data_IF_719951906276
#
_entry.id   IF_719951906276
#
_cell.length_a   1.000
_cell.length_b   1.000
_cell.length_c   1.000
_cell.angle_alpha   90.00
_cell.angle_beta   90.00
_cell.angle_gamma   90.00
#
_symmetry.space_group_name_H-M   'P 1'
#
loop_
_entity.id
_entity.type
_entity.pdbx_description
1 polymer ?
2 non-polymer ?
3 non-polymer ?
4 non-polymer ?
5 water ?
#
# COMPACT_ATOMS: atom_id res chain seq x y z
N UNK A 11 -18.69 7.87 -14.86
CA UNK A 11 -18.75 7.73 -13.41
C UNK A 11 -17.35 7.68 -12.81
N UNK A 12 -16.39 7.15 -13.57
CA UNK A 12 -15.00 7.10 -13.13
C UNK A 12 -14.38 8.50 -13.16
N UNK A 13 -14.63 9.22 -14.25
CA UNK A 13 -14.09 10.57 -14.40
C UNK A 13 -14.66 11.52 -13.36
N UNK A 14 -15.91 11.28 -12.96
CA UNK A 14 -16.51 12.05 -11.87
C UNK A 14 -15.83 11.70 -10.56
N UNK A 15 -15.47 10.42 -10.42
CA UNK A 15 -14.75 9.95 -9.26
C UNK A 15 -13.41 10.64 -9.12
N UNK A 16 -12.67 10.70 -10.23
CA UNK A 16 -11.37 11.36 -10.25
C UNK A 16 -11.48 12.83 -9.88
N UNK A 17 -12.51 13.50 -10.42
CA UNK A 17 -12.73 14.91 -10.17
C UNK A 17 -13.03 15.19 -8.71
N UNK A 18 -13.87 14.33 -8.10
CA UNK A 18 -14.23 14.48 -6.71
C UNK A 18 -13.02 14.28 -5.79
N UNK A 19 -12.20 13.28 -6.09
CA UNK A 19 -11.00 13.02 -5.32
C UNK A 19 -10.05 14.20 -5.37
N UNK A 20 -9.81 14.73 -6.57
CA UNK A 20 -8.98 15.90 -6.76
C UNK A 20 -9.55 17.10 -6.03
N UNK A 21 -10.88 17.24 -6.09
CA UNK A 21 -11.56 18.36 -5.46
C UNK A 21 -11.46 18.36 -3.95
N UNK A 22 -11.56 17.17 -3.35
CA UNK A 22 -11.42 17.02 -1.91
C UNK A 22 -10.04 17.52 -1.46
N UNK A 23 -9.01 17.14 -2.22
CA UNK A 23 -7.64 17.55 -1.93
C UNK A 23 -7.48 19.06 -2.01
N UNK A 24 -8.09 19.67 -3.02
CA UNK A 24 -8.04 21.12 -3.18
C UNK A 24 -8.75 21.82 -2.02
N UNK A 25 -9.89 21.28 -1.62
CA UNK A 25 -10.64 21.82 -0.49
C UNK A 25 -9.83 21.78 0.80
N UNK A 26 -8.98 20.75 0.93
CA UNK A 26 -8.23 20.53 2.15
C UNK A 26 -6.84 21.17 2.11
N UNK A 27 -6.50 21.78 0.98
CA UNK A 27 -5.18 22.36 0.77
C UNK A 27 -4.81 23.40 1.82
N UNK A 28 -3.52 23.44 2.17
CA UNK A 28 -3.02 24.45 3.10
C UNK A 28 -3.05 25.82 2.46
N UNK A 29 -2.97 25.84 1.12
CA UNK A 29 -3.01 27.07 0.35
C UNK A 29 -3.26 26.76 -1.13
N UNK A 30 -4.51 26.83 -1.55
CA UNK A 30 -4.90 26.52 -2.92
C UNK A 30 -4.19 27.41 -3.95
N UNK A 31 -3.87 28.63 -3.55
CA UNK A 31 -3.25 29.58 -4.47
C UNK A 31 -1.77 29.27 -4.70
N UNK A 32 -1.17 28.51 -3.79
CA UNK A 32 0.23 28.15 -3.90
C UNK A 32 0.42 26.86 -4.72
N UNK A 33 -0.69 26.23 -5.06
CA UNK A 33 -0.67 24.99 -5.83
C UNK A 33 -0.01 25.19 -7.19
N UNK A 34 1.04 24.41 -7.44
CA UNK A 34 1.76 24.45 -8.71
C UNK A 34 1.10 23.54 -9.73
N UNK A 35 0.53 24.14 -10.77
CA UNK A 35 -0.24 23.40 -11.77
C UNK A 35 0.62 22.45 -12.60
N UNK A 36 1.88 22.81 -12.80
CA UNK A 36 2.82 21.94 -13.50
C UNK A 36 3.04 20.68 -12.68
N UNK A 37 3.27 20.86 -11.38
CA UNK A 37 3.56 19.76 -10.48
C UNK A 37 2.38 18.79 -10.37
N UNK A 38 1.21 19.31 -9.99
CA UNK A 38 0.05 18.47 -9.76
C UNK A 38 -0.61 18.03 -11.07
N UNK A 39 -0.47 18.84 -12.11
CA UNK A 39 -1.00 18.47 -13.41
C UNK A 39 -0.17 17.34 -14.00
N UNK A 40 1.14 17.47 -13.88
CA UNK A 40 2.04 16.45 -14.37
C UNK A 40 1.97 15.17 -13.57
N UNK A 41 1.77 15.29 -12.26
CA UNK A 41 1.71 14.12 -11.37
C UNK A 41 0.49 13.26 -11.70
N UNK A 42 -0.66 13.90 -11.88
CA UNK A 42 -1.86 13.20 -12.27
C UNK A 42 -1.72 12.59 -13.66
N UNK A 43 -1.08 13.34 -14.55
CA UNK A 43 -0.86 12.89 -15.92
C UNK A 43 -0.03 11.61 -15.93
N UNK A 44 0.99 11.57 -15.09
CA UNK A 44 1.86 10.39 -15.00
C UNK A 44 1.12 9.20 -14.40
N UNK A 45 0.39 9.41 -13.31
CA UNK A 45 -0.35 8.32 -12.68
C UNK A 45 -1.42 7.78 -13.61
N UNK A 46 -2.09 8.68 -14.33
CA UNK A 46 -3.11 8.28 -15.29
C UNK A 46 -2.50 7.54 -16.48
N UNK A 47 -1.41 8.09 -17.02
CA UNK A 47 -0.76 7.52 -18.19
C UNK A 47 -0.11 6.18 -17.88
N UNK A 48 0.51 6.09 -16.71
CA UNK A 48 1.12 4.84 -16.25
C UNK A 48 0.06 3.75 -16.24
N UNK A 49 -1.11 4.06 -15.69
CA UNK A 49 -2.22 3.14 -15.66
C UNK A 49 -2.70 2.76 -17.04
N UNK A 50 -2.80 3.75 -17.93
CA UNK A 50 -3.18 3.50 -19.32
C UNK A 50 -2.20 2.56 -19.99
N UNK A 51 -0.92 2.83 -19.77
CA UNK A 51 0.15 2.08 -20.41
C UNK A 51 0.15 0.60 -20.02
N UNK A 52 0.10 0.32 -18.72
CA UNK A 52 0.27 -1.05 -18.24
C UNK A 52 -1.04 -1.84 -18.06
N UNK A 53 -2.17 -1.14 -18.07
CA UNK A 53 -3.46 -1.82 -17.90
C UNK A 53 -4.29 -1.87 -19.18
N UNK A 54 -3.92 -1.06 -20.16
CA UNK A 54 -4.70 -0.94 -21.38
C UNK A 54 -3.87 -1.17 -22.64
N UNK A 55 -2.73 -0.49 -22.74
CA UNK A 55 -1.85 -0.63 -23.89
C UNK A 55 -1.18 -2.00 -23.92
N UNK A 56 -1.37 -2.75 -25.02
CA UNK A 56 -0.86 -4.11 -25.20
C UNK A 56 0.60 -4.31 -24.80
N UNK A 57 1.49 -3.45 -25.29
CA UNK A 57 2.91 -3.58 -24.95
C UNK A 57 3.15 -3.39 -23.46
N UNK A 58 2.40 -2.47 -22.86
CA UNK A 58 2.53 -2.21 -21.44
C UNK A 58 1.98 -3.34 -20.60
N UNK A 59 0.84 -3.89 -21.02
CA UNK A 59 0.24 -5.05 -20.37
C UNK A 59 1.22 -6.21 -20.35
N UNK A 60 2.01 -6.33 -21.41
CA UNK A 60 2.98 -7.41 -21.53
C UNK A 60 4.20 -7.18 -20.65
N UNK A 61 4.60 -5.91 -20.49
CA UNK A 61 5.70 -5.58 -19.59
C UNK A 61 5.29 -5.83 -18.15
N UNK A 62 4.07 -5.43 -17.80
CA UNK A 62 3.53 -5.66 -16.48
C UNK A 62 3.42 -7.15 -16.19
N UNK A 63 2.90 -7.90 -17.17
CA UNK A 63 2.77 -9.35 -17.05
C UNK A 63 4.13 -10.01 -16.88
N UNK A 64 5.12 -9.52 -17.63
CA UNK A 64 6.46 -10.05 -17.56
C UNK A 64 7.12 -9.78 -16.21
N UNK A 65 6.96 -8.56 -15.72
CA UNK A 65 7.48 -8.17 -14.41
C UNK A 65 6.83 -9.00 -13.30
N UNK A 66 5.52 -9.16 -13.40
CA UNK A 66 4.76 -9.89 -12.39
C UNK A 66 5.13 -11.37 -12.33
N UNK A 67 5.43 -11.95 -13.49
CA UNK A 67 5.84 -13.35 -13.57
C UNK A 67 7.19 -13.57 -12.92
N UNK A 68 8.08 -12.58 -13.07
CA UNK A 68 9.39 -12.63 -12.44
C UNK A 68 9.24 -12.57 -10.92
N UNK A 69 8.39 -11.66 -10.45
CA UNK A 69 8.08 -11.55 -9.04
C UNK A 69 7.51 -12.86 -8.50
N UNK A 70 6.62 -13.46 -9.28
CA UNK A 70 6.03 -14.75 -8.93
C UNK A 70 7.10 -15.84 -8.83
N UNK A 71 8.07 -15.80 -9.74
CA UNK A 71 9.17 -16.74 -9.73
C UNK A 71 10.08 -16.56 -8.51
N UNK A 72 10.35 -15.31 -8.17
CA UNK A 72 11.17 -14.99 -7.00
C UNK A 72 10.51 -15.47 -5.71
N UNK A 73 9.20 -15.27 -5.61
CA UNK A 73 8.44 -15.77 -4.47
C UNK A 73 8.59 -17.29 -4.32
N UNK A 74 8.45 -18.00 -5.43
CA UNK A 74 8.55 -19.45 -5.45
C UNK A 74 9.92 -19.96 -5.05
N UNK A 75 10.97 -19.24 -5.47
CA UNK A 75 12.33 -19.58 -5.06
C UNK A 75 12.50 -19.41 -3.54
N UNK A 76 11.98 -18.30 -3.03
CA UNK A 76 12.05 -18.03 -1.61
C UNK A 76 11.32 -19.07 -0.77
N UNK A 77 10.30 -19.68 -1.35
CA UNK A 77 9.51 -20.70 -0.65
C UNK A 77 10.28 -22.00 -0.42
N UNK A 78 11.46 -22.12 -1.02
CA UNK A 78 12.33 -23.27 -0.76
C UNK A 78 12.87 -23.22 0.66
N UNK A 79 13.13 -22.00 1.14
CA UNK A 79 13.58 -21.81 2.51
C UNK A 79 12.47 -22.16 3.47
N UNK A 80 11.25 -21.78 3.12
CA UNK A 80 10.07 -22.12 3.92
C UNK A 80 9.87 -23.62 3.98
N UNK A 81 10.02 -24.28 2.83
CA UNK A 81 9.87 -25.72 2.74
C UNK A 81 10.87 -26.44 3.64
N UNK A 82 12.09 -25.94 3.71
CA UNK A 82 13.11 -26.54 4.57
C UNK A 82 12.70 -26.48 6.04
N UNK A 83 12.19 -25.33 6.46
CA UNK A 83 11.93 -25.12 7.88
C UNK A 83 10.66 -25.81 8.36
N UNK A 84 9.64 -25.85 7.51
CA UNK A 84 8.33 -26.34 7.95
C UNK A 84 7.88 -27.64 7.27
N UNK A 85 8.67 -28.11 6.31
CA UNK A 85 8.48 -29.41 5.69
C UNK A 85 7.07 -29.77 5.25
N UNK A 86 6.54 -30.86 5.82
CA UNK A 86 5.24 -31.36 5.45
C UNK A 86 4.09 -30.40 5.66
N UNK A 87 4.25 -29.46 6.60
CA UNK A 87 3.18 -28.53 6.95
C UNK A 87 2.93 -27.49 5.87
N UNK A 88 3.83 -27.40 4.89
CA UNK A 88 3.59 -26.55 3.72
C UNK A 88 3.66 -27.39 2.43
N UNK A 89 3.29 -28.66 2.55
CA UNK A 89 3.27 -29.55 1.40
C UNK A 89 1.84 -29.77 0.92
N UNK A 90 1.69 -30.43 -0.22
CA UNK A 90 0.37 -30.69 -0.79
C UNK A 90 -0.46 -31.62 0.05
N UNK A 91 0.20 -32.40 0.89
CA UNK A 91 -0.46 -33.35 1.77
C UNK A 91 -1.42 -32.66 2.75
N UNK A 92 -1.11 -31.40 3.07
CA UNK A 92 -1.92 -30.62 4.01
C UNK A 92 -3.35 -30.41 3.50
N UNK A 93 -3.50 -30.26 2.19
CA UNK A 93 -4.81 -30.03 1.61
C UNK A 93 -5.64 -31.31 1.57
N UNK A 94 -4.96 -32.45 1.48
CA UNK A 94 -5.63 -33.74 1.54
C UNK A 94 -6.20 -33.98 2.93
N UNK A 95 -5.40 -33.66 3.95
CA UNK A 95 -5.77 -33.92 5.34
C UNK A 95 -6.77 -32.90 5.88
N UNK A 96 -6.50 -31.62 5.67
CA UNK A 96 -7.29 -30.56 6.31
C UNK A 96 -8.22 -29.81 5.36
N UNK A 97 -8.16 -30.14 4.07
CA UNK A 97 -8.95 -29.43 3.09
C UNK A 97 -8.46 -28.01 2.92
N UNK A 98 -9.40 -27.05 2.92
CA UNK A 98 -9.06 -25.65 2.79
C UNK A 98 -8.18 -25.16 3.93
N UNK A 99 -8.40 -25.72 5.12
CA UNK A 99 -7.64 -25.34 6.29
C UNK A 99 -6.21 -25.86 6.28
N UNK A 100 -5.83 -26.51 5.18
CA UNK A 100 -4.48 -27.02 5.03
C UNK A 100 -3.47 -25.93 4.71
N UNK A 101 -3.98 -24.78 4.29
CA UNK A 101 -3.16 -23.60 4.04
C UNK A 101 -2.91 -22.87 5.36
N UNK A 102 -1.74 -23.09 5.95
CA UNK A 102 -1.40 -22.46 7.22
C UNK A 102 -0.75 -21.10 6.96
N UNK A 103 -1.53 -20.03 7.21
CA UNK A 103 -1.09 -18.67 6.93
C UNK A 103 0.27 -18.35 7.54
N UNK A 104 0.45 -18.75 8.80
CA UNK A 104 1.66 -18.43 9.54
C UNK A 104 2.92 -18.99 8.86
N UNK A 105 2.77 -20.11 8.17
CA UNK A 105 3.91 -20.76 7.54
C UNK A 105 3.97 -20.47 6.04
N UNK A 106 2.83 -20.15 5.44
CA UNK A 106 2.77 -19.93 4.00
C UNK A 106 3.07 -18.48 3.62
N UNK A 107 2.59 -17.55 4.42
CA UNK A 107 2.66 -16.13 4.06
C UNK A 107 3.77 -15.38 4.80
N UNK A 108 3.78 -15.49 6.13
CA UNK A 108 4.73 -14.74 6.95
C UNK A 108 6.21 -14.96 6.63
N UNK A 109 6.63 -16.21 6.34
CA UNK A 109 8.05 -16.38 6.01
C UNK A 109 8.50 -15.65 4.74
N UNK A 110 7.57 -15.32 3.85
CA UNK A 110 7.92 -14.62 2.62
C UNK A 110 8.41 -13.21 2.95
N UNK A 111 7.89 -12.64 4.04
CA UNK A 111 8.33 -11.33 4.49
C UNK A 111 9.80 -11.36 4.85
N UNK A 112 10.25 -12.48 5.40
CA UNK A 112 11.63 -12.66 5.81
C UNK A 112 12.57 -12.77 4.60
N UNK A 113 12.19 -13.60 3.63
CA UNK A 113 13.01 -13.81 2.44
C UNK A 113 13.16 -12.54 1.61
N UNK A 114 12.05 -11.81 1.43
CA UNK A 114 12.07 -10.62 0.59
C UNK A 114 12.84 -9.47 1.26
N UNK A 115 12.74 -9.39 2.59
CA UNK A 115 13.51 -8.39 3.33
C UNK A 115 15.01 -8.63 3.16
N UNK A 116 15.40 -9.89 3.16
CA UNK A 116 16.81 -10.27 2.94
C UNK A 116 17.24 -9.94 1.51
N UNK A 117 16.36 -10.23 0.55
CA UNK A 117 16.63 -9.96 -0.85
C UNK A 117 16.82 -8.48 -1.13
N UNK A 118 15.92 -7.67 -0.58
CA UNK A 118 15.98 -6.22 -0.76
C UNK A 118 17.27 -5.65 -0.18
N UNK A 119 17.66 -6.15 0.99
CA UNK A 119 18.90 -5.73 1.63
C UNK A 119 20.12 -6.08 0.76
N UNK A 120 20.06 -7.23 0.09
CA UNK A 120 21.12 -7.63 -0.83
C UNK A 120 21.18 -6.71 -2.04
N UNK A 121 20.01 -6.36 -2.56
CA UNK A 121 19.93 -5.50 -3.74
C UNK A 121 20.38 -4.08 -3.43
N UNK A 122 20.26 -3.66 -2.17
CA UNK A 122 20.77 -2.37 -1.73
C UNK A 122 22.30 -2.40 -1.61
N UNK A 123 22.82 -3.48 -1.03
CA UNK A 123 24.26 -3.65 -0.91
C UNK A 123 24.93 -3.64 -2.28
N UNK A 124 24.28 -4.28 -3.25
CA UNK A 124 24.84 -4.41 -4.59
C UNK A 124 24.65 -3.14 -5.43
N UNK A 125 23.84 -2.23 -4.94
CA UNK A 125 23.63 -0.95 -5.62
C UNK A 125 22.52 -0.99 -6.67
N UNK A 126 21.84 -2.11 -6.76
CA UNK A 126 20.79 -2.30 -7.76
C UNK A 126 19.56 -1.42 -7.47
N UNK A 127 19.12 -1.41 -6.21
CA UNK A 127 17.98 -0.59 -5.82
C UNK A 127 18.25 0.89 -6.08
N UNK A 128 19.41 1.35 -5.63
CA UNK A 128 19.80 2.74 -5.81
C UNK A 128 19.80 3.16 -7.27
N UNK A 129 20.19 2.24 -8.15
CA UNK A 129 20.22 2.50 -9.59
C UNK A 129 18.82 2.75 -10.14
N UNK A 130 17.88 1.87 -9.80
CA UNK A 130 16.50 1.99 -10.25
C UNK A 130 15.83 3.24 -9.67
N UNK A 131 16.07 3.47 -8.39
CA UNK A 131 15.48 4.60 -7.68
C UNK A 131 15.98 5.94 -8.24
N UNK A 132 17.27 5.98 -8.57
CA UNK A 132 17.89 7.18 -9.14
C UNK A 132 17.26 7.56 -10.47
N UNK A 133 16.92 6.55 -11.28
CA UNK A 133 16.32 6.78 -12.58
C UNK A 133 14.86 7.23 -12.49
N UNK A 134 14.10 6.56 -11.65
CA UNK A 134 12.67 6.88 -11.48
C UNK A 134 12.49 8.21 -10.76
N UNK A 135 13.27 8.41 -9.70
CA UNK A 135 13.21 9.65 -8.94
C UNK A 135 13.68 10.83 -9.75
N UNK A 136 14.68 10.60 -10.59
CA UNK A 136 15.20 11.64 -11.47
C UNK A 136 14.16 12.06 -12.49
N UNK A 137 13.45 11.08 -13.05
CA UNK A 137 12.40 11.35 -14.01
C UNK A 137 11.26 12.13 -13.38
N UNK A 138 10.96 11.83 -12.12
CA UNK A 138 9.88 12.49 -11.40
C UNK A 138 10.19 13.97 -11.14
N UNK A 139 11.40 14.26 -10.67
CA UNK A 139 11.74 15.64 -10.32
C UNK A 139 11.88 16.54 -11.55
N UNK A 140 12.36 15.96 -12.65
CA UNK A 140 12.52 16.72 -13.88
C UNK A 140 11.16 17.04 -14.50
N UNK A 141 10.23 16.09 -14.40
CA UNK A 141 8.91 16.26 -14.97
C UNK A 141 8.02 17.13 -14.10
N UNK A 142 8.16 17.01 -12.78
CA UNK A 142 7.23 17.66 -11.85
C UNK A 142 7.78 18.93 -11.23
N UNK A 143 9.10 19.05 -11.16
CA UNK A 143 9.71 20.20 -10.51
C UNK A 143 9.76 20.00 -9.00
N UNK A 144 9.41 18.80 -8.57
CA UNK A 144 9.54 18.43 -7.16
C UNK A 144 11.02 18.36 -6.80
N UNK A 145 11.34 18.49 -5.51
CA UNK A 145 12.73 18.50 -5.09
C UNK A 145 13.39 17.13 -5.28
N UNK A 146 14.71 17.14 -5.35
CA UNK A 146 15.50 15.92 -5.54
C UNK A 146 15.18 14.86 -4.50
N UNK A 147 15.27 15.25 -3.23
CA UNK A 147 15.11 14.32 -2.12
C UNK A 147 13.71 13.71 -2.03
N UNK A 148 12.68 14.52 -2.19
CA UNK A 148 11.31 14.02 -2.05
C UNK A 148 10.93 13.13 -3.24
N UNK A 149 11.54 13.39 -4.39
CA UNK A 149 11.31 12.57 -5.58
C UNK A 149 11.95 11.20 -5.43
N UNK A 150 13.15 11.16 -4.86
CA UNK A 150 13.86 9.90 -4.63
C UNK A 150 13.13 9.04 -3.61
N UNK A 151 12.61 9.69 -2.57
CA UNK A 151 11.86 8.99 -1.54
C UNK A 151 10.56 8.40 -2.09
N UNK A 152 9.92 9.14 -3.00
CA UNK A 152 8.70 8.69 -3.65
C UNK A 152 8.97 7.43 -4.47
N UNK A 153 10.08 7.42 -5.20
CA UNK A 153 10.45 6.29 -6.05
C UNK A 153 10.89 5.09 -5.21
N UNK A 154 11.60 5.34 -4.13
CA UNK A 154 12.04 4.27 -3.23
C UNK A 154 10.84 3.55 -2.63
N UNK A 155 9.78 4.30 -2.36
CA UNK A 155 8.57 3.77 -1.74
C UNK A 155 7.82 2.77 -2.61
N UNK A 156 8.15 2.73 -3.89
CA UNK A 156 7.60 1.73 -4.79
C UNK A 156 8.03 0.34 -4.33
N UNK A 157 9.24 0.25 -3.78
CA UNK A 157 9.85 -1.04 -3.48
C UNK A 157 9.92 -1.34 -1.98
N UNK A 158 10.18 -0.33 -1.16
CA UNK A 158 10.32 -0.55 0.29
C UNK A 158 9.30 0.27 1.10
N UNK A 159 9.23 0.00 2.40
CA UNK A 159 8.22 0.57 3.26
C UNK A 159 8.46 2.02 3.66
N UNK A 160 7.44 2.61 4.27
CA UNK A 160 7.41 4.04 4.57
C UNK A 160 8.54 4.54 5.45
N UNK A 161 9.09 3.67 6.30
CA UNK A 161 10.19 4.07 7.17
C UNK A 161 11.54 3.73 6.55
N UNK A 162 11.53 2.93 5.49
CA UNK A 162 12.78 2.53 4.84
C UNK A 162 13.12 3.43 3.65
N UNK A 163 12.10 3.82 2.89
CA UNK A 163 12.29 4.67 1.72
C UNK A 163 13.06 5.98 1.99
N UNK A 164 12.77 6.69 3.10
CA UNK A 164 13.50 7.95 3.30
C UNK A 164 14.99 7.77 3.59
N UNK A 165 15.42 6.55 3.87
CA UNK A 165 16.82 6.28 4.19
C UNK A 165 17.75 6.66 3.04
N UNK A 166 17.24 6.61 1.81
CA UNK A 166 18.04 6.95 0.64
C UNK A 166 18.35 8.45 0.57
N UNK A 167 17.65 9.25 1.36
CA UNK A 167 17.90 10.69 1.43
C UNK A 167 18.00 11.18 2.87
N UNK A 168 18.43 10.30 3.77
CA UNK A 168 18.40 10.58 5.21
C UNK A 168 19.16 11.83 5.68
N UNK A 169 20.27 12.22 5.01
CA UNK A 169 20.87 13.45 5.55
C UNK A 169 20.13 14.73 5.16
N UNK A 170 19.13 14.63 4.29
CA UNK A 170 18.40 15.80 3.83
C UNK A 170 17.07 16.00 4.55
N UNK A 171 16.66 14.98 5.29
CA UNK A 171 15.40 15.01 6.04
C UNK A 171 15.33 16.09 7.14
N UNK A 172 16.38 16.23 7.97
CA UNK A 172 16.28 17.24 9.04
C UNK A 172 15.98 18.65 8.56
N UNK A 173 16.40 19.01 7.36
CA UNK A 173 16.24 20.39 6.88
C UNK A 173 15.23 20.49 5.75
N UNK A 174 14.42 19.46 5.58
CA UNK A 174 13.37 19.49 4.58
C UNK A 174 12.35 20.57 4.91
N UNK A 175 11.77 21.18 3.87
CA UNK A 175 10.64 22.08 4.07
C UNK A 175 9.46 21.26 4.60
N UNK A 176 8.47 21.94 5.17
CA UNK A 176 7.29 21.24 5.67
C UNK A 176 6.59 20.50 4.54
N UNK A 177 6.61 21.10 3.35
CA UNK A 177 6.02 20.50 2.17
C UNK A 177 6.77 19.24 1.73
N UNK A 178 8.10 19.29 1.81
CA UNK A 178 8.93 18.13 1.48
C UNK A 178 8.67 16.97 2.44
N UNK A 179 8.73 17.27 3.73
CA UNK A 179 8.48 16.28 4.77
C UNK A 179 7.11 15.63 4.61
N UNK A 180 6.11 16.45 4.31
CA UNK A 180 4.75 15.98 4.10
C UNK A 180 4.69 15.04 2.91
N UNK A 181 5.39 15.39 1.84
CA UNK A 181 5.47 14.53 0.65
C UNK A 181 6.14 13.20 0.97
N UNK A 182 7.22 13.24 1.76
CA UNK A 182 7.91 12.03 2.19
C UNK A 182 6.94 11.12 2.95
N UNK A 183 6.14 11.72 3.82
CA UNK A 183 5.13 10.99 4.58
C UNK A 183 4.08 10.39 3.65
N UNK A 184 3.60 11.20 2.71
CA UNK A 184 2.56 10.77 1.78
C UNK A 184 3.02 9.64 0.88
N UNK A 185 4.27 9.71 0.44
CA UNK A 185 4.82 8.67 -0.42
C UNK A 185 4.82 7.31 0.25
N UNK A 186 5.04 7.30 1.56
CA UNK A 186 5.01 6.07 2.33
C UNK A 186 3.59 5.56 2.57
N UNK A 187 2.67 6.49 2.83
CA UNK A 187 1.28 6.13 3.11
C UNK A 187 0.54 5.68 1.87
N UNK A 188 0.93 6.22 0.72
CA UNK A 188 0.28 5.91 -0.55
C UNK A 188 0.75 4.56 -1.11
N UNK A 189 1.83 4.01 -0.55
CA UNK A 189 2.41 2.79 -1.06
C UNK A 189 2.44 1.67 -0.02
N UNK A 190 2.97 0.52 -0.42
CA UNK A 190 3.22 -0.58 0.51
C UNK A 190 4.72 -0.89 0.53
N UNK A 191 5.08 -2.18 0.54
CA UNK A 191 6.47 -2.59 0.51
C UNK A 191 6.63 -3.94 -0.17
N UNK A 192 7.83 -4.22 -0.66
CA UNK A 192 8.12 -5.45 -1.37
C UNK A 192 7.79 -6.70 -0.57
N UNK A 193 8.14 -6.68 0.71
CA UNK A 193 7.88 -7.81 1.58
C UNK A 193 6.42 -8.20 1.68
N UNK A 194 5.56 -7.26 2.06
CA UNK A 194 4.14 -7.54 2.23
C UNK A 194 3.43 -7.71 0.89
N UNK A 195 3.97 -7.12 -0.17
CA UNK A 195 3.43 -7.32 -1.51
C UNK A 195 3.47 -8.81 -1.83
N UNK A 196 4.60 -9.42 -1.54
CA UNK A 196 4.78 -10.86 -1.74
C UNK A 196 3.85 -11.64 -0.82
N UNK A 197 3.58 -11.09 0.36
CA UNK A 197 2.65 -11.70 1.28
C UNK A 197 1.24 -11.67 0.70
N UNK A 198 0.82 -10.50 0.21
CA UNK A 198 -0.51 -10.34 -0.37
C UNK A 198 -0.66 -11.20 -1.62
N UNK A 199 0.41 -11.33 -2.38
CA UNK A 199 0.43 -12.18 -3.56
C UNK A 199 0.21 -13.64 -3.15
N UNK A 200 0.84 -14.04 -2.05
CA UNK A 200 0.72 -15.41 -1.54
C UNK A 200 -0.68 -15.69 -1.02
N UNK A 201 -1.41 -14.63 -0.72
CA UNK A 201 -2.78 -14.75 -0.22
C UNK A 201 -3.79 -14.81 -1.36
N UNK A 202 -3.32 -14.57 -2.59
CA UNK A 202 -4.17 -14.72 -3.76
C UNK A 202 -4.45 -13.41 -4.49
N UNK A 203 -3.94 -12.30 -3.96
CA UNK A 203 -4.11 -11.02 -4.63
C UNK A 203 -3.27 -11.00 -5.89
N UNK A 204 -3.86 -10.56 -7.00
CA UNK A 204 -3.19 -10.57 -8.29
C UNK A 204 -1.94 -9.71 -8.28
N UNK A 205 -0.80 -10.32 -8.62
CA UNK A 205 0.49 -9.64 -8.59
C UNK A 205 0.51 -8.42 -9.50
N UNK A 206 -0.12 -8.55 -10.67
CA UNK A 206 -0.20 -7.45 -11.63
C UNK A 206 -0.79 -6.19 -11.00
N UNK A 207 -1.85 -6.35 -10.23
CA UNK A 207 -2.48 -5.22 -9.57
C UNK A 207 -1.58 -4.62 -8.51
N UNK A 208 -0.92 -5.48 -7.73
CA UNK A 208 -0.01 -5.03 -6.67
C UNK A 208 1.17 -4.26 -7.23
N UNK A 209 1.76 -4.78 -8.30
CA UNK A 209 2.89 -4.12 -8.94
C UNK A 209 2.45 -2.79 -9.56
N UNK A 210 1.30 -2.80 -10.22
CA UNK A 210 0.76 -1.60 -10.85
C UNK A 210 0.47 -0.52 -9.81
N UNK A 211 -0.15 -0.93 -8.71
CA UNK A 211 -0.50 0.01 -7.65
C UNK A 211 0.76 0.58 -6.99
N UNK A 212 1.79 -0.25 -6.86
CA UNK A 212 3.05 0.17 -6.25
C UNK A 212 3.73 1.26 -7.07
N UNK A 213 3.81 1.06 -8.38
CA UNK A 213 4.42 2.05 -9.27
C UNK A 213 3.56 3.31 -9.38
N UNK A 214 2.24 3.14 -9.40
CA UNK A 214 1.34 4.28 -9.50
C UNK A 214 1.31 5.11 -8.22
N UNK A 215 1.82 4.54 -7.14
CA UNK A 215 1.83 5.21 -5.84
C UNK A 215 2.82 6.36 -5.80
N UNK A 216 3.88 6.26 -6.60
CA UNK A 216 4.92 7.30 -6.59
C UNK A 216 4.41 8.64 -7.16
N UNK A 217 3.82 8.64 -8.37
CA UNK A 217 3.27 9.95 -8.78
C UNK A 217 2.01 10.31 -7.99
N UNK A 218 1.21 9.30 -7.65
CA UNK A 218 -0.02 9.52 -6.91
C UNK A 218 0.21 10.16 -5.56
N UNK A 219 1.26 9.72 -4.87
CA UNK A 219 1.62 10.27 -3.58
C UNK A 219 2.06 11.72 -3.69
N UNK A 220 2.85 12.01 -4.72
CA UNK A 220 3.31 13.38 -4.95
C UNK A 220 2.14 14.29 -5.36
N UNK A 221 1.23 13.74 -6.16
CA UNK A 221 0.06 14.48 -6.62
C UNK A 221 -0.74 15.07 -5.46
N UNK A 222 -1.11 14.22 -4.51
CA UNK A 222 -1.97 14.65 -3.42
C UNK A 222 -1.21 15.34 -2.29
N UNK A 223 0.09 15.08 -2.21
CA UNK A 223 0.94 15.81 -1.27
C UNK A 223 1.06 17.26 -1.70
N UNK A 224 1.21 17.47 -3.00
CA UNK A 224 1.41 18.81 -3.54
C UNK A 224 0.10 19.57 -3.72
N UNK A 225 -1.01 18.84 -3.78
CA UNK A 225 -2.32 19.47 -3.79
C UNK A 225 -2.70 19.95 -2.40
N UNK A 226 -2.41 19.12 -1.39
CA UNK A 226 -2.82 19.39 -0.02
C UNK A 226 -1.78 20.19 0.77
N UNK A 227 -0.51 20.09 0.38
CA UNK A 227 0.54 20.86 1.05
C UNK A 227 1.54 21.36 0.01
N UNK A 228 1.16 22.41 -0.74
CA UNK A 228 2.02 22.97 -1.79
C UNK A 228 3.27 23.59 -1.18
N UNK A 229 4.36 23.61 -1.93
CA UNK A 229 5.60 24.20 -1.43
C UNK A 229 5.47 25.71 -1.31
N UNK A 230 5.75 26.22 -0.11
CA UNK A 230 5.75 27.67 0.12
C UNK A 230 7.12 28.14 0.60
N UNK A 231 8.00 27.19 0.87
CA UNK A 231 9.38 27.50 1.26
C UNK A 231 10.31 27.20 0.10
N UNK A 232 11.61 27.30 0.34
CA UNK A 232 12.59 26.95 -0.69
C UNK A 232 13.42 25.74 -0.26
N UNK A 233 13.30 24.64 -1.02
CA UNK A 233 14.04 23.40 -0.73
C UNK A 233 15.54 23.59 -1.01
N UNK A 234 16.36 22.69 -0.47
CA UNK A 234 17.80 22.77 -0.68
C UNK A 234 18.25 21.84 -1.81
N UNK A 235 19.54 21.93 -2.15
CA UNK A 235 20.13 21.10 -3.21
C UNK A 235 19.37 21.22 -4.53
N UNK A 247 26.06 0.68 6.18
CA UNK A 247 26.27 -0.33 5.14
C UNK A 247 26.98 -1.57 5.71
N UNK A 248 26.41 -2.76 5.46
CA UNK A 248 27.00 -4.02 5.92
C UNK A 248 28.39 -4.26 5.30
N UNK A 249 29.22 -5.04 5.98
CA UNK A 249 30.60 -5.25 5.56
C UNK A 249 30.69 -6.07 4.27
N UNK A 250 29.72 -6.96 4.06
CA UNK A 250 29.68 -7.76 2.84
C UNK A 250 28.26 -8.17 2.50
N UNK A 251 28.08 -8.83 1.36
CA UNK A 251 26.75 -9.16 0.86
C UNK A 251 26.04 -10.22 1.72
N UNK A 252 26.80 -11.06 2.42
CA UNK A 252 26.21 -12.07 3.29
C UNK A 252 25.68 -11.43 4.57
N UNK A 253 26.45 -10.50 5.12
CA UNK A 253 26.01 -9.69 6.26
C UNK A 253 24.73 -8.95 5.90
N UNK A 254 24.70 -8.41 4.68
CA UNK A 254 23.54 -7.68 4.17
C UNK A 254 22.29 -8.54 4.18
N UNK A 255 22.41 -9.76 3.67
CA UNK A 255 21.31 -10.72 3.64
C UNK A 255 20.84 -11.06 5.05
N UNK A 256 21.78 -11.28 5.96
CA UNK A 256 21.47 -11.62 7.34
C UNK A 256 20.73 -10.48 8.04
N UNK A 257 21.19 -9.25 7.82
CA UNK A 257 20.54 -8.07 8.37
C UNK A 257 19.11 -7.96 7.88
N UNK A 258 18.90 -8.22 6.60
CA UNK A 258 17.57 -8.18 6.03
C UNK A 258 16.66 -9.25 6.59
N UNK A 259 17.20 -10.45 6.77
CA UNK A 259 16.45 -11.56 7.34
C UNK A 259 16.00 -11.24 8.76
N UNK A 260 16.90 -10.63 9.53
CA UNK A 260 16.61 -10.23 10.90
C UNK A 260 15.48 -9.21 10.96
N UNK A 261 15.55 -8.19 10.11
CA UNK A 261 14.52 -7.17 10.05
C UNK A 261 13.20 -7.76 9.59
N UNK A 262 13.27 -8.69 8.62
CA UNK A 262 12.07 -9.34 8.11
C UNK A 262 11.44 -10.24 9.16
N UNK A 263 12.26 -10.89 9.97
CA UNK A 263 11.79 -11.70 11.07
C UNK A 263 10.95 -10.88 12.05
N UNK A 264 11.47 -9.72 12.43
CA UNK A 264 10.78 -8.83 13.36
C UNK A 264 9.45 -8.36 12.79
N UNK A 265 9.46 -8.06 11.49
CA UNK A 265 8.25 -7.65 10.80
C UNK A 265 7.22 -8.78 10.78
N UNK A 266 7.69 -9.98 10.47
CA UNK A 266 6.81 -11.15 10.37
C UNK A 266 6.17 -11.48 11.72
N UNK A 267 6.94 -11.39 12.79
CA UNK A 267 6.42 -11.64 14.13
C UNK A 267 5.37 -10.60 14.51
N UNK A 268 5.65 -9.34 14.21
CA UNK A 268 4.74 -8.24 14.52
C UNK A 268 3.44 -8.31 13.72
N UNK A 269 3.54 -8.65 12.44
CA UNK A 269 2.38 -8.79 11.59
C UNK A 269 1.52 -9.95 12.10
N UNK A 270 2.17 -11.06 12.44
CA UNK A 270 1.47 -12.22 12.96
C UNK A 270 0.71 -11.92 14.25
N UNK A 271 1.36 -11.21 15.17
CA UNK A 271 0.73 -10.84 16.43
C UNK A 271 -0.42 -9.86 16.22
N UNK A 272 -0.22 -8.90 15.32
CA UNK A 272 -1.25 -7.93 15.00
C UNK A 272 -2.50 -8.62 14.45
N UNK A 273 -2.29 -9.60 13.58
CA UNK A 273 -3.40 -10.30 12.95
C UNK A 273 -4.19 -11.15 13.95
N UNK A 274 -3.48 -11.86 14.81
CA UNK A 274 -4.12 -12.64 15.86
C UNK A 274 -4.99 -11.75 16.74
N UNK A 275 -4.43 -10.61 17.14
CA UNK A 275 -5.14 -9.68 18.02
C UNK A 275 -6.28 -8.96 17.31
N UNK A 276 -6.02 -8.41 16.12
CA UNK A 276 -7.01 -7.58 15.43
C UNK A 276 -8.21 -8.39 14.94
N UNK A 277 -7.94 -9.58 14.40
CA UNK A 277 -9.01 -10.45 13.92
C UNK A 277 -9.81 -10.97 15.11
N UNK A 278 -9.13 -11.20 16.23
CA UNK A 278 -9.79 -11.59 17.46
C UNK A 278 -10.65 -10.47 18.01
N UNK A 279 -10.14 -9.25 17.94
CA UNK A 279 -10.86 -8.08 18.44
C UNK A 279 -12.10 -7.77 17.60
N UNK A 280 -12.00 -8.01 16.29
CA UNK A 280 -13.14 -7.82 15.39
C UNK A 280 -14.25 -8.83 15.72
N UNK A 281 -13.84 -10.06 16.04
CA UNK A 281 -14.77 -11.10 16.44
C UNK A 281 -15.49 -10.72 17.73
N UNK A 282 -14.74 -10.19 18.69
CA UNK A 282 -15.31 -9.72 19.96
C UNK A 282 -16.25 -8.53 19.72
N UNK A 283 -15.80 -7.61 18.87
CA UNK A 283 -16.61 -6.45 18.51
C UNK A 283 -17.94 -6.90 17.88
N UNK A 284 -17.87 -7.91 17.01
CA UNK A 284 -19.08 -8.42 16.37
C UNK A 284 -20.00 -9.13 17.36
N UNK A 285 -19.40 -9.77 18.35
CA UNK A 285 -20.17 -10.40 19.42
C UNK A 285 -20.95 -9.34 20.18
N UNK A 286 -20.30 -8.22 20.48
CA UNK A 286 -20.93 -7.13 21.21
C UNK A 286 -21.96 -6.39 20.34
N UNK A 287 -21.63 -6.16 19.07
CA UNK A 287 -22.52 -5.47 18.16
C UNK A 287 -23.82 -6.24 17.94
N UNK A 288 -23.72 -7.57 17.98
CA UNK A 288 -24.89 -8.42 17.86
C UNK A 288 -25.87 -8.20 18.99
N UNK A 289 -25.35 -8.09 20.21
CA UNK A 289 -26.17 -7.82 21.38
C UNK A 289 -26.71 -6.40 21.36
N UNK A 290 -25.83 -5.45 21.08
CA UNK A 290 -26.22 -4.04 21.00
C UNK A 290 -27.23 -3.80 19.88
N UNK A 291 -26.95 -4.34 18.70
CA UNK A 291 -27.84 -4.22 17.57
C UNK A 291 -29.21 -4.80 17.84
N UNK A 292 -29.24 -5.90 18.59
CA UNK A 292 -30.47 -6.56 18.94
C UNK A 292 -31.45 -5.66 19.66
N UNK A 293 -30.92 -4.70 20.43
CA UNK A 293 -31.75 -3.72 21.12
C UNK A 293 -32.52 -2.84 20.14
N UNK A 294 -32.01 -2.75 18.91
CA UNK A 294 -32.64 -1.91 17.89
C UNK A 294 -33.20 -2.76 16.75
N UNK A 295 -33.47 -4.03 17.04
CA UNK A 295 -34.05 -4.93 16.07
C UNK A 295 -33.08 -5.44 15.02
N UNK A 296 -31.79 -5.35 15.32
CA UNK A 296 -30.77 -5.81 14.39
C UNK A 296 -29.75 -6.71 15.07
N UNK A 297 -30.18 -7.93 15.46
CA UNK A 297 -29.27 -8.86 16.12
C UNK A 297 -28.15 -9.36 15.20
N UNK A 298 -28.28 -9.10 13.90
CA UNK A 298 -27.29 -9.55 12.94
C UNK A 298 -26.22 -8.50 12.69
N UNK A 299 -26.26 -7.41 13.45
CA UNK A 299 -25.33 -6.31 13.27
C UNK A 299 -23.88 -6.77 13.45
N UNK A 300 -23.03 -6.38 12.51
CA UNK A 300 -21.60 -6.70 12.58
C UNK A 300 -20.80 -5.50 12.10
N UNK A 301 -19.49 -5.51 12.38
CA UNK A 301 -18.61 -4.43 11.96
C UNK A 301 -18.58 -4.29 10.45
N UNK A 302 -18.59 -5.42 9.75
CA UNK A 302 -18.56 -5.44 8.29
C UNK A 302 -19.78 -4.73 7.70
N UNK A 303 -20.92 -4.86 8.38
CA UNK A 303 -22.14 -4.21 7.93
C UNK A 303 -22.08 -2.69 8.11
N UNK A 304 -21.58 -2.26 9.26
CA UNK A 304 -21.37 -0.84 9.52
C UNK A 304 -20.42 -0.22 8.49
N UNK A 305 -19.33 -0.92 8.21
CA UNK A 305 -18.32 -0.43 7.28
C UNK A 305 -18.83 -0.42 5.84
N UNK A 306 -19.54 -1.48 5.47
CA UNK A 306 -20.12 -1.56 4.14
C UNK A 306 -21.12 -0.44 3.92
N UNK A 307 -21.94 -0.19 4.93
CA UNK A 307 -22.94 0.88 4.88
C UNK A 307 -22.30 2.26 4.79
N UNK A 308 -21.21 2.44 5.53
CA UNK A 308 -20.53 3.73 5.61
C UNK A 308 -19.71 4.03 4.37
N UNK A 309 -19.15 3.00 3.75
CA UNK A 309 -18.17 3.19 2.68
C UNK A 309 -18.70 2.84 1.29
N UNK A 310 -19.90 2.30 1.20
CA UNK A 310 -20.50 1.97 -0.09
C UNK A 310 -20.56 3.16 -1.06
N UNK A 311 -20.93 4.37 -0.57
CA UNK A 311 -20.91 5.51 -1.52
C UNK A 311 -19.51 5.78 -2.08
N UNK A 312 -18.48 5.56 -1.28
CA UNK A 312 -17.12 5.78 -1.71
C UNK A 312 -16.72 4.75 -2.77
N UNK A 313 -17.13 3.50 -2.56
CA UNK A 313 -16.87 2.43 -3.51
C UNK A 313 -17.59 2.69 -4.83
N UNK A 314 -18.84 3.13 -4.74
CA UNK A 314 -19.62 3.49 -5.92
C UNK A 314 -18.95 4.62 -6.68
N UNK A 315 -18.47 5.61 -5.94
CA UNK A 315 -17.83 6.79 -6.52
C UNK A 315 -16.61 6.44 -7.36
N UNK A 316 -15.83 5.47 -6.91
CA UNK A 316 -14.60 5.11 -7.61
C UNK A 316 -14.83 4.04 -8.69
N UNK A 317 -16.09 3.66 -8.91
CA UNK A 317 -16.43 2.83 -10.05
C UNK A 317 -16.96 1.43 -9.78
N UNK A 318 -17.22 1.11 -8.52
CA UNK A 318 -17.81 -0.19 -8.21
C UNK A 318 -19.31 -0.15 -8.48
N UNK A 319 -19.80 -1.14 -9.25
CA UNK A 319 -21.23 -1.24 -9.58
C UNK A 319 -22.12 -1.20 -8.35
N UNK A 320 -23.29 -0.61 -8.49
CA UNK A 320 -24.24 -0.39 -7.39
C UNK A 320 -24.46 -1.62 -6.52
N UNK A 321 -24.59 -2.78 -7.16
CA UNK A 321 -24.92 -4.01 -6.43
C UNK A 321 -23.72 -4.71 -5.82
N UNK A 322 -22.55 -4.09 -5.93
CA UNK A 322 -21.33 -4.65 -5.34
C UNK A 322 -20.62 -3.64 -4.44
N UNK A 323 -21.16 -2.43 -4.38
CA UNK A 323 -20.53 -1.32 -3.67
C UNK A 323 -20.50 -1.54 -2.15
N UNK A 324 -21.52 -2.20 -1.62
CA UNK A 324 -21.60 -2.44 -0.18
C UNK A 324 -20.56 -3.45 0.28
N UNK A 325 -20.41 -4.53 -0.46
CA UNK A 325 -19.40 -5.54 -0.14
C UNK A 325 -17.99 -4.97 -0.31
N UNK A 326 -17.80 -4.17 -1.36
CA UNK A 326 -16.53 -3.50 -1.60
C UNK A 326 -16.21 -2.53 -0.47
N UNK A 327 -17.25 -1.87 0.04
CA UNK A 327 -17.09 -0.92 1.11
C UNK A 327 -16.57 -1.53 2.40
N UNK A 328 -16.94 -2.79 2.65
CA UNK A 328 -16.44 -3.51 3.82
C UNK A 328 -14.93 -3.53 3.87
N UNK A 329 -14.33 -3.92 2.76
CA UNK A 329 -12.88 -4.07 2.66
C UNK A 329 -12.16 -2.73 2.67
N UNK A 330 -12.65 -1.79 1.87
CA UNK A 330 -12.08 -0.46 1.80
C UNK A 330 -12.16 0.24 3.16
N UNK A 331 -13.30 0.07 3.83
CA UNK A 331 -13.49 0.63 5.15
C UNK A 331 -12.55 0.02 6.18
N UNK A 332 -12.38 -1.29 6.11
CA UNK A 332 -11.53 -2.00 7.07
C UNK A 332 -10.08 -1.61 6.90
N UNK A 333 -9.66 -1.38 5.65
CA UNK A 333 -8.30 -0.95 5.36
C UNK A 333 -8.03 0.41 6.00
N UNK A 334 -9.01 1.29 5.95
CA UNK A 334 -8.86 2.66 6.43
C UNK A 334 -8.90 2.76 7.96
N UNK A 335 -9.79 2.02 8.60
CA UNK A 335 -9.95 2.11 10.05
C UNK A 335 -8.98 1.21 10.82
N UNK A 336 -8.41 0.22 10.15
CA UNK A 336 -7.42 -0.66 10.78
C UNK A 336 -6.12 -0.59 9.99
N UNK A 337 -5.94 -1.52 9.05
CA UNK A 337 -4.85 -1.47 8.08
C UNK A 337 -5.13 -2.39 6.91
N UNK A 338 -4.30 -2.32 5.88
CA UNK A 338 -4.57 -3.04 4.64
C UNK A 338 -4.32 -4.54 4.76
N UNK A 339 -3.46 -4.95 5.69
CA UNK A 339 -3.18 -6.37 5.87
C UNK A 339 -4.43 -7.09 6.39
N UNK A 340 -5.05 -6.51 7.42
CA UNK A 340 -6.31 -7.02 7.95
C UNK A 340 -7.38 -7.03 6.87
N UNK A 341 -7.42 -5.95 6.08
CA UNK A 341 -8.38 -5.83 4.98
C UNK A 341 -8.18 -6.93 3.95
N UNK A 342 -6.93 -7.12 3.51
CA UNK A 342 -6.61 -8.15 2.55
C UNK A 342 -6.90 -9.55 3.09
N UNK A 343 -6.74 -9.72 4.41
CA UNK A 343 -6.99 -11.02 5.03
C UNK A 343 -8.47 -11.40 4.93
N UNK A 344 -9.34 -10.39 4.95
CA UNK A 344 -10.77 -10.62 4.84
C UNK A 344 -11.24 -10.63 3.38
N UNK A 345 -10.48 -9.97 2.50
CA UNK A 345 -10.85 -9.89 1.09
C UNK A 345 -10.42 -11.12 0.30
N UNK A 346 -9.34 -11.75 0.76
CA UNK A 346 -8.73 -12.89 0.06
C UNK A 346 -9.69 -14.05 -0.28
N UNK A 347 -10.59 -14.43 0.64
CA UNK A 347 -11.52 -15.52 0.27
C UNK A 347 -12.39 -15.21 -0.95
N UNK A 348 -12.64 -13.93 -1.22
CA UNK A 348 -13.47 -13.53 -2.34
C UNK A 348 -12.74 -13.65 -3.67
N UNK A 349 -11.48 -14.08 -3.61
CA UNK A 349 -10.66 -14.26 -4.81
C UNK A 349 -10.56 -15.74 -5.18
N UNK A 350 -11.22 -16.59 -4.41
CA UNK A 350 -11.20 -18.02 -4.66
C UNK A 350 -12.56 -18.51 -5.17
N UNK A 351 -12.66 -19.81 -5.42
CA UNK A 351 -13.92 -20.40 -5.90
C UNK A 351 -14.93 -20.47 -4.78
N UNK A 352 -14.46 -20.45 -3.54
CA UNK A 352 -15.33 -20.55 -2.37
C UNK A 352 -15.72 -19.17 -1.84
N UNK A 353 -15.82 -18.21 -2.76
CA UNK A 353 -16.16 -16.84 -2.39
C UNK A 353 -17.62 -16.73 -1.96
N UNK A 354 -17.86 -16.07 -0.80
CA UNK A 354 -19.21 -15.81 -0.29
C UNK A 354 -20.06 -15.06 -1.32
N UNK A 355 -19.43 -14.12 -2.02
CA UNK A 355 -20.07 -13.38 -3.09
C UNK A 355 -19.15 -13.34 -4.31
N UNK A 356 -19.66 -13.77 -5.45
CA UNK A 356 -18.88 -13.72 -6.69
C UNK A 356 -18.90 -12.30 -7.25
N UNK A 357 -17.76 -11.63 -7.17
CA UNK A 357 -17.65 -10.25 -7.63
C UNK A 357 -17.10 -10.18 -9.05
N UNK A 358 -17.46 -9.12 -9.77
CA UNK A 358 -16.94 -8.90 -11.12
C UNK A 358 -15.44 -8.68 -11.07
N UNK A 359 -14.78 -8.92 -12.20
CA UNK A 359 -13.32 -8.79 -12.26
C UNK A 359 -12.90 -7.33 -12.10
N UNK A 360 -13.77 -6.42 -12.50
CA UNK A 360 -13.49 -4.99 -12.35
C UNK A 360 -13.57 -4.57 -10.88
N UNK A 361 -14.52 -5.14 -10.15
CA UNK A 361 -14.68 -4.85 -8.73
C UNK A 361 -13.51 -5.42 -7.92
N UNK A 362 -13.10 -6.64 -8.25
CA UNK A 362 -11.94 -7.25 -7.61
C UNK A 362 -10.70 -6.39 -7.80
N UNK A 363 -10.53 -5.87 -9.02
CA UNK A 363 -9.39 -5.01 -9.34
C UNK A 363 -9.44 -3.71 -8.56
N UNK A 364 -10.61 -3.05 -8.58
CA UNK A 364 -10.80 -1.79 -7.87
C UNK A 364 -10.50 -1.93 -6.38
N UNK A 365 -11.01 -3.00 -5.78
CA UNK A 365 -10.75 -3.26 -4.36
C UNK A 365 -9.26 -3.51 -4.12
N UNK A 366 -8.65 -4.32 -4.97
CA UNK A 366 -7.22 -4.61 -4.87
C UNK A 366 -6.36 -3.35 -4.88
N UNK A 367 -6.68 -2.42 -5.77
CA UNK A 367 -5.95 -1.17 -5.88
C UNK A 367 -6.19 -0.25 -4.69
N UNK A 368 -7.45 -0.14 -4.29
CA UNK A 368 -7.85 0.75 -3.21
C UNK A 368 -7.27 0.32 -1.87
N UNK A 369 -6.99 -0.97 -1.74
CA UNK A 369 -6.44 -1.52 -0.51
C UNK A 369 -4.92 -1.42 -0.47
N UNK A 370 -4.30 -1.13 -1.61
CA UNK A 370 -2.85 -1.22 -1.73
C UNK A 370 -2.14 0.04 -1.24
N UNK A 371 -2.09 0.20 0.08
CA UNK A 371 -1.43 1.35 0.69
C UNK A 371 -1.35 1.24 2.20
N UNK A 372 -0.34 1.89 2.78
CA UNK A 372 -0.16 1.91 4.23
C UNK A 372 -0.98 3.04 4.87
N UNK A 373 -1.85 3.66 4.08
CA UNK A 373 -2.63 4.80 4.55
C UNK A 373 -3.64 4.38 5.61
N UNK A 374 -3.28 4.56 6.87
CA UNK A 374 -4.18 4.39 8.00
C UNK A 374 -3.60 5.15 9.19
N UNK A 375 -4.41 5.40 10.21
CA UNK A 375 -3.98 6.23 11.33
C UNK A 375 -2.83 5.64 12.13
N UNK A 376 -2.77 4.33 12.23
CA UNK A 376 -1.70 3.66 12.97
C UNK A 376 -0.34 3.85 12.31
N UNK A 377 -0.32 4.11 11.02
CA UNK A 377 0.92 4.34 10.29
C UNK A 377 1.59 5.64 10.70
N UNK A 378 0.83 6.55 11.29
CA UNK A 378 1.38 7.81 11.80
C UNK A 378 2.39 7.55 12.91
N UNK A 379 2.03 6.66 13.84
CA UNK A 379 2.91 6.30 14.94
C UNK A 379 4.18 5.64 14.44
N UNK A 380 4.05 4.90 13.35
CA UNK A 380 5.18 4.22 12.73
C UNK A 380 6.11 5.23 12.06
N UNK A 381 5.51 6.21 11.38
CA UNK A 381 6.29 7.29 10.78
C UNK A 381 6.98 8.13 11.84
N UNK A 382 6.29 8.39 12.94
CA UNK A 382 6.85 9.14 14.06
C UNK A 382 8.14 8.52 14.58
N UNK A 383 8.14 7.20 14.73
CA UNK A 383 9.32 6.49 15.20
C UNK A 383 10.39 6.35 14.14
N UNK A 384 10.01 5.81 13.00
CA UNK A 384 10.95 5.54 11.92
C UNK A 384 11.50 6.78 11.24
N UNK A 385 10.61 7.61 10.71
CA UNK A 385 11.02 8.84 10.04
C UNK A 385 11.56 9.85 11.06
N UNK A 386 10.99 9.81 12.26
CA UNK A 386 11.39 10.73 13.31
C UNK A 386 12.80 10.52 13.82
N UNK A 387 13.26 9.27 13.81
CA UNK A 387 14.61 8.96 14.26
C UNK A 387 15.63 9.57 13.29
N UNK A 388 15.19 9.80 12.05
CA UNK A 388 16.01 10.42 11.02
C UNK A 388 16.14 11.92 11.23
N UNK A 389 15.19 12.49 11.97
CA UNK A 389 15.16 13.93 12.23
C UNK A 389 14.35 14.21 13.49
N UNK A 390 14.94 13.96 14.67
CA UNK A 390 14.24 14.05 15.95
C UNK A 390 13.60 15.41 16.24
N UNK A 391 14.11 16.47 15.64
CA UNK A 391 13.55 17.79 15.85
C UNK A 391 12.33 18.05 14.98
N UNK A 392 11.98 17.08 14.13
CA UNK A 392 10.85 17.22 13.23
C UNK A 392 9.65 16.34 13.64
N UNK A 393 9.76 15.69 14.80
CA UNK A 393 8.69 14.81 15.26
C UNK A 393 7.39 15.58 15.51
N UNK A 394 7.52 16.81 15.98
CA UNK A 394 6.36 17.66 16.17
C UNK A 394 5.65 17.94 14.85
N UNK A 395 6.42 18.17 13.81
CA UNK A 395 5.88 18.40 12.48
C UNK A 395 5.16 17.16 11.93
N UNK A 396 5.78 16.00 12.14
CA UNK A 396 5.21 14.74 11.68
C UNK A 396 3.86 14.47 12.33
N UNK A 397 3.79 14.67 13.65
CA UNK A 397 2.54 14.50 14.38
C UNK A 397 1.47 15.46 13.89
N UNK A 398 1.86 16.71 13.66
CA UNK A 398 0.92 17.76 13.24
C UNK A 398 0.31 17.47 11.87
N UNK A 399 1.12 16.94 10.95
CA UNK A 399 0.67 16.70 9.59
C UNK A 399 0.16 15.28 9.36
N UNK A 400 0.17 14.47 10.41
CA UNK A 400 -0.15 13.05 10.30
C UNK A 400 -1.50 12.71 9.67
N UNK A 401 -2.56 13.34 10.16
CA UNK A 401 -3.91 13.02 9.68
C UNK A 401 -4.11 13.43 8.22
N UNK A 402 -3.62 14.62 7.87
CA UNK A 402 -3.69 15.11 6.50
C UNK A 402 -2.92 14.20 5.55
N UNK A 403 -1.78 13.69 6.02
CA UNK A 403 -0.95 12.82 5.23
C UNK A 403 -1.66 11.49 4.96
N UNK A 404 -2.38 11.00 5.97
CA UNK A 404 -3.16 9.77 5.82
C UNK A 404 -4.30 9.97 4.81
N UNK A 405 -4.92 11.15 4.86
CA UNK A 405 -5.97 11.49 3.92
C UNK A 405 -5.39 11.55 2.50
N UNK A 406 -4.26 12.21 2.36
CA UNK A 406 -3.58 12.30 1.07
C UNK A 406 -3.22 10.92 0.52
N UNK A 407 -2.71 10.05 1.39
CA UNK A 407 -2.36 8.70 1.00
C UNK A 407 -3.59 7.89 0.61
N UNK A 408 -4.67 8.08 1.35
CA UNK A 408 -5.93 7.42 1.03
C UNK A 408 -6.46 7.86 -0.33
N UNK A 409 -6.40 9.17 -0.58
CA UNK A 409 -6.83 9.74 -1.85
C UNK A 409 -6.04 9.16 -3.01
N UNK A 410 -4.75 8.94 -2.80
CA UNK A 410 -3.88 8.39 -3.83
C UNK A 410 -4.28 6.96 -4.17
N UNK A 411 -4.56 6.17 -3.14
CA UNK A 411 -5.01 4.79 -3.34
C UNK A 411 -6.35 4.76 -4.08
N UNK A 412 -7.26 5.61 -3.66
CA UNK A 412 -8.58 5.71 -4.28
C UNK A 412 -8.48 6.14 -5.74
N UNK A 413 -7.59 7.09 -6.02
CA UNK A 413 -7.39 7.57 -7.38
C UNK A 413 -6.85 6.46 -8.28
N UNK A 414 -5.90 5.69 -7.76
CA UNK A 414 -5.32 4.57 -8.49
C UNK A 414 -6.38 3.53 -8.80
N UNK A 415 -7.27 3.29 -7.84
CA UNK A 415 -8.37 2.34 -8.01
C UNK A 415 -9.35 2.83 -9.06
N UNK A 416 -9.64 4.12 -9.03
CA UNK A 416 -10.55 4.73 -10.00
C UNK A 416 -9.97 4.61 -11.42
N UNK A 417 -8.68 4.91 -11.54
CA UNK A 417 -7.98 4.80 -12.82
C UNK A 417 -7.98 3.36 -13.32
N UNK A 418 -7.68 2.42 -12.42
CA UNK A 418 -7.67 1.01 -12.76
C UNK A 418 -9.07 0.57 -13.20
N UNK A 419 -10.09 1.04 -12.49
CA UNK A 419 -11.47 0.74 -12.85
C UNK A 419 -11.83 1.30 -14.22
N UNK A 420 -11.28 2.46 -14.54
CA UNK A 420 -11.52 3.12 -15.81
C UNK A 420 -11.04 2.28 -16.99
N UNK A 421 -9.77 1.90 -16.97
CA UNK A 421 -9.17 1.16 -18.08
C UNK A 421 -9.54 -0.32 -18.05
N UNK A 422 -10.31 -0.71 -17.05
CA UNK A 422 -10.78 -2.09 -16.93
C UNK A 422 -12.31 -2.13 -17.00
X LIG B 1 4.06 -1.78 7.95
X LIG B 1 5.12 -0.91 7.81
X LIG B 1 6.14 -1.36 7.03
X LIG B 1 6.22 -2.57 6.38
X LIG B 1 5.09 -3.43 6.56
X LIG B 1 4.07 -3.01 7.33
X LIG B 1 5.15 0.19 8.35
X LIG B 1 7.22 -2.84 5.70
X LIG B 1 2.92 -1.36 8.80
X LIG B 1 2.05 -0.31 8.11
X LIG B 1 0.98 -1.18 7.48
X LIG B 1 0.78 -2.28 8.51
X LIG B 1 1.49 0.53 9.11
X LIG B 1 -0.22 -0.48 7.18
X LIG B 1 2.11 -2.49 9.06
X LIG B 1 0.24 -3.59 7.99
X LIG B 1 0.97 -4.05 6.87
X LIG C 1 6.43 2.16 0.19
X LIG D 1 -7.97 9.98 18.03
X LIG D 1 -7.14 11.23 17.89
X LIG D 1 -5.87 10.91 17.11
X LIG D 1 -6.24 10.27 15.79
X LIG D 1 -7.03 9.14 16.09
X LIG D 1 -8.27 9.44 16.65
X LIG D 1 -5.18 12.11 16.85
X LIG D 1 -8.99 8.26 16.80
X LIG D 1 -9.42 7.60 15.64
X LIG D 1 -10.25 6.44 16.12
X LIG D 1 -10.74 5.50 15.03
X LIG D 1 -11.67 4.43 15.58
X LIG D 1 -12.05 3.37 14.53
X LIG D 1 -12.47 2.04 15.16
X LIG D 1 -12.52 0.93 14.12
X LIG D 1 -12.80 -0.47 14.65
X LIG D 1 -12.05 -1.53 13.86
X LIG D 1 -10.91 -2.06 14.70
X LIG D 1 -9.16 10.31 18.73
X LIG D 1 -6.82 11.69 19.17
X LIG D 1 -5.04 9.85 14.96
X LIG D 1 -3.98 9.36 15.75
X LIG D 1 -4.03 13.61 18.12
X LIG D 1 -4.14 14.64 17.03
X LIG D 1 -3.09 14.46 15.96
X LIG D 1 -3.00 13.01 15.53
X LIG D 1 -2.87 12.19 16.66
X LIG D 1 -3.97 12.24 17.54
X LIG D 1 -3.48 15.22 14.84
X LIG D 1 -5.22 13.68 18.88
X LIG D 1 -3.99 15.92 17.61
X LIG D 1 -1.81 12.80 14.62
X LIG D 1 -0.69 12.56 15.44
#
# INVERSE_FOLDING_TARGET
>A
GPAVPRMSLFMSCCGMAVLLGIAVLLSSNRKAINLRTVGGAFAIQFSLGAFILYVPWGQELLRGFSDAVSNVINYGNDGTSFLFGGLVSGKMFEVFGGGGFIFAFRVLPTLIFFSALISVLYYLGVMQWVIRILGGGLQKALGTSRAESMSAAANIFVGQTEAPLVVRPFVPKMTQSELFAVMCGGLASIAGGVLAGYASMGVKIEYLVAASFMAAPGGLLFAKLMMPETEKPQDNEDITLDGGDDKPANVIDAAAGGASAGLQLALNVGAMLIAFIGLIALINGMLGGIGGWFGMPELKLEMLLGWLFAPLAFLIGVPWNEATVAGEFIGLKTVANEFVAYSQFAPYLTEAAPVVLSEKTKAIISFALCGFANLSSIAILLGGLGSLAPKRRGDIARMGVKAVIAGTLSNLMAATIAGFFLSF
>B hetero
1 URI N1 C2 N3 C4 C5 C6 O2 O4 C1' C2' C3' C4' O2' O3' O4' C5' O5'
>C hetero
1 NA NA
>D hetero
1 DMU C1 C2 C3 C4 O5 C6 O7 O16 C18 C19 C22 C25 C28 C31 C34 C37 C40 C43 O49 O55 C57 O61 C5 C7 C8 C9 O1 C10 O2 O3 O4 C11 O6
#
